data_IF_957207934411
#
_entry.id   IF_957207934411
#
_cell.length_a   1.000
_cell.length_b   1.000
_cell.length_c   1.000
_cell.angle_alpha   90.00
_cell.angle_beta   90.00
_cell.angle_gamma   90.00
#
_symmetry.space_group_name_H-M   'P 1'
#
loop_
_entity.id
_entity.type
_entity.pdbx_description
1 polymer ?
#
# COMPACT_ATOMS: atom_id res chain seq x y z
N UNK A 1 -14.53 18.86 -8.37
CA UNK A 1 -13.11 19.01 -9.15
C UNK A 1 -11.87 18.32 -8.98
N UNK A 2 -11.89 17.43 -10.08
CA UNK A 2 -10.99 16.29 -10.11
C UNK A 2 -9.85 16.83 -9.61
N UNK A 3 -9.65 16.57 -8.43
CA UNK A 3 -7.84 17.00 -7.66
C UNK A 3 -8.05 18.30 -5.95
N UNK A 4 -9.31 17.91 -6.02
CA UNK A 4 -9.43 19.01 -4.82
C UNK A 4 -8.69 18.47 -3.70
N UNK A 5 -8.73 16.54 -3.77
CA UNK A 5 -7.62 16.19 -2.57
C UNK A 5 -6.53 15.91 -2.43
N UNK A 6 -6.06 16.26 -3.77
CA UNK A 6 -4.35 16.25 -4.16
C UNK A 6 -3.68 17.66 -3.57
N UNK A 7 -3.94 18.78 -4.57
CA UNK A 7 -3.32 19.42 -3.77
C UNK A 7 -4.51 20.91 -3.47
N UNK A 8 -5.47 21.23 -3.83
CA UNK A 8 -6.38 21.73 -4.06
C UNK A 8 -6.49 22.39 -5.44
N UNK A 9 -5.35 22.35 -6.17
CA UNK A 9 -5.67 22.68 -7.73
C UNK A 9 -6.50 21.31 -8.68
N UNK A 10 -6.69 22.12 -9.89
CA UNK A 10 -7.25 21.91 -11.09
C UNK A 10 -6.19 21.24 -12.05
N UNK A 11 -6.58 20.35 -12.78
CA UNK A 11 -5.27 19.44 -13.77
C UNK A 11 -4.69 19.03 -13.65
N UNK A 12 -5.71 18.08 -12.63
CA UNK A 12 -5.43 16.12 -12.45
C UNK A 12 -6.39 15.33 -13.42
N UNK A 13 -5.49 14.64 -13.73
CA UNK A 13 -6.25 13.98 -14.40
C UNK A 13 -6.08 12.59 -13.67
N UNK A 14 -7.47 11.31 -13.67
CA UNK A 14 -7.61 9.96 -12.98
C UNK A 14 -6.77 9.17 -14.20
N UNK A 15 -6.54 7.95 -13.74
CA UNK A 15 -5.43 7.35 -14.38
C UNK A 15 -5.39 5.33 -13.81
N UNK A 16 -5.69 5.91 -12.31
CA UNK A 16 -6.47 4.45 -12.07
C UNK A 16 -7.45 4.58 -11.33
N UNK A 17 -8.65 3.56 -10.90
CA UNK A 17 -9.44 3.53 -10.38
C UNK A 17 -9.61 1.85 -10.10
N UNK A 18 -9.90 1.58 -8.39
CA UNK A 18 -10.05 0.26 -8.17
C UNK A 18 -11.51 0.78 -7.04
N UNK A 19 -12.23 0.07 -6.76
CA UNK A 19 -13.44 0.82 -5.81
C UNK A 19 -14.33 -0.78 -5.88
N UNK A 20 -13.74 -1.67 -5.27
CA UNK A 20 -14.38 -3.00 -4.79
C UNK A 20 -15.84 -2.92 -3.82
N UNK A 21 -16.15 -1.68 -3.47
CA UNK A 21 -17.66 -1.21 -2.80
C UNK A 21 -18.38 -1.25 -3.70
N UNK A 22 -18.22 -1.05 -4.96
CA UNK A 22 -19.30 -0.90 -5.75
C UNK A 22 -19.58 -2.08 -6.16
N UNK A 23 -21.34 -2.23 -6.55
CA UNK A 23 -21.75 -3.18 -7.10
C UNK A 23 -21.10 -3.66 -8.68
N UNK A 24 -20.47 -5.36 -8.91
CA UNK A 24 -20.37 -5.68 -9.85
C UNK A 24 -18.88 -5.23 -10.02
N UNK A 25 -18.10 -4.59 -9.24
CA UNK A 25 -16.59 -4.48 -9.12
C UNK A 25 -15.88 -5.53 -8.79
N UNK A 26 -14.63 -6.08 -9.89
CA UNK A 26 -14.08 -6.54 -10.40
C UNK A 26 -12.73 -6.90 -10.29
N UNK A 27 -11.22 -7.06 -9.75
CA UNK A 27 -10.08 -6.89 -9.74
C UNK A 27 -9.73 -6.76 -11.05
N UNK A 28 -8.36 -5.78 -11.22
CA UNK A 28 -7.96 -5.71 -12.57
C UNK A 28 -6.81 -7.02 -12.97
N UNK A 29 -6.44 -7.07 -14.33
CA UNK A 29 -6.05 -8.46 -14.26
C UNK A 29 -4.70 -8.11 -13.91
N UNK A 30 -4.53 -9.30 -13.55
CA UNK A 30 -2.78 -9.25 -12.18
C UNK A 30 -3.19 -9.15 -11.07
N UNK A 31 -3.92 -8.44 -10.78
CA UNK A 31 -4.53 -8.78 -9.06
C UNK A 31 -5.87 -10.00 -9.54
N UNK A 32 -5.78 -10.50 -8.08
CA UNK A 32 -6.79 -11.28 -7.71
C UNK A 32 -8.14 -11.33 -6.69
N UNK A 33 -8.98 -11.76 -7.01
CA UNK A 33 -10.49 -11.47 -6.13
C UNK A 33 -10.59 -12.02 -4.94
N UNK A 34 -10.92 -11.84 -3.70
CA UNK A 34 -10.95 -12.98 -2.44
C UNK A 34 -12.55 -12.60 -1.93
N UNK A 35 -13.13 -13.40 -1.53
CA UNK A 35 -14.07 -12.78 -0.43
C UNK A 35 -13.41 -12.97 1.29
N UNK A 36 -13.33 -11.64 2.08
CA UNK A 36 -13.23 -11.80 3.45
C UNK A 36 -13.63 -11.57 4.06
N UNK A 37 -14.48 -12.37 5.36
CA UNK A 37 -15.46 -11.69 6.00
C UNK A 37 -16.55 -11.08 5.14
N UNK A 38 -17.19 -11.64 4.23
CA UNK A 38 -18.14 -10.34 3.60
C UNK A 38 -18.10 -9.49 2.53
N UNK A 39 -16.30 -9.03 2.56
CA UNK A 39 -16.04 -7.88 2.06
C UNK A 39 -15.08 -8.50 0.46
N UNK A 40 -15.59 -8.36 -0.77
CA UNK A 40 -14.75 -8.37 -2.14
C UNK A 40 -13.59 -7.89 -2.04
N UNK A 41 -12.58 -8.11 -2.12
CA UNK A 41 -10.77 -7.32 -2.02
C UNK A 41 -10.37 -7.74 -3.22
N UNK A 42 -9.37 -7.37 -3.53
CA UNK A 42 -8.20 -7.54 -4.46
C UNK A 42 -7.07 -7.51 -3.77
N UNK A 43 -5.75 -8.63 -4.11
CA UNK A 43 -4.60 -9.13 -3.43
C UNK A 43 -4.19 -9.65 -4.76
N UNK A 44 -2.91 -10.38 -4.25
CA UNK A 44 -1.87 -11.30 -5.10
C UNK A 44 -2.69 -12.14 -5.04
N UNK A 45 -2.09 -13.35 -5.64
CA UNK A 45 -1.92 -14.84 -5.84
C UNK A 45 -1.98 -15.74 -4.87
N UNK A 46 -3.31 -15.99 -4.33
CA UNK A 46 -3.03 -16.82 -3.03
C UNK A 46 -2.38 -18.02 -3.45
N UNK A 47 -2.29 -18.54 -4.01
CA UNK A 47 -1.87 -19.70 -4.80
C UNK A 47 -0.13 -19.65 -4.96
N UNK A 48 0.53 -18.66 -4.90
CA UNK A 48 1.91 -18.46 -4.86
C UNK A 48 2.40 -18.57 -3.51
N UNK A 49 3.61 -19.47 -3.24
CA UNK A 49 3.87 -19.45 -2.02
C UNK A 49 5.19 -18.60 -2.18
N UNK A 50 5.35 -18.42 -0.74
CA UNK A 50 6.68 -17.41 -0.23
C UNK A 50 6.58 -16.16 -0.65
N UNK A 51 7.57 -15.34 -0.45
CA UNK A 51 7.90 -13.82 -1.11
C UNK A 51 7.26 -13.72 -2.32
N UNK A 52 6.80 -12.77 -2.93
CA UNK A 52 6.35 -12.09 -4.06
C UNK A 52 5.02 -11.15 -4.06
N UNK A 53 5.00 -10.28 -5.40
CA UNK A 53 3.73 -9.69 -5.49
C UNK A 53 3.09 -10.02 -6.69
N UNK A 54 1.98 -9.53 -6.91
CA UNK A 54 1.32 -8.98 -8.06
C UNK A 54 0.60 -8.18 -8.19
N UNK A 55 0.82 -7.63 -9.69
CA UNK A 55 0.34 -6.57 -9.89
C UNK A 55 -0.11 -5.81 -11.26
N UNK A 56 -0.26 -5.14 -11.63
CA UNK A 56 -1.03 -4.67 -12.69
C UNK A 56 -0.67 -3.01 -13.37
N UNK A 57 -1.23 -2.80 -14.46
CA UNK A 57 -0.53 -1.43 -15.05
C UNK A 57 -1.40 -1.12 -15.30
N UNK A 58 -1.63 0.62 -14.87
CA UNK A 58 -2.64 1.59 -15.49
C UNK A 58 -2.15 2.55 -16.69
N UNK A 59 -2.73 2.44 -17.93
CA UNK A 59 -2.32 3.63 -18.75
C UNK A 59 -2.43 4.93 -18.46
N UNK A 60 -1.34 5.51 -19.35
CA UNK A 60 -1.49 7.12 -18.72
C UNK A 60 -1.49 7.58 -20.19
N UNK A 61 -1.92 6.33 -21.08
CA UNK A 61 -2.51 7.23 -22.50
C UNK A 61 -1.36 8.41 -23.21
N UNK A 62 -0.13 7.73 -22.67
CA UNK A 62 0.99 8.85 -22.90
C UNK A 62 0.99 10.33 -22.55
N UNK A 63 0.01 10.67 -21.60
CA UNK A 63 -0.22 12.20 -21.13
C UNK A 63 1.16 12.44 -20.19
N UNK A 64 1.81 13.34 -20.23
CA UNK A 64 3.23 13.72 -19.54
C UNK A 64 2.86 14.78 -18.08
N UNK A 65 3.27 14.16 -17.48
CA UNK A 65 3.02 14.51 -15.79
C UNK A 65 4.53 14.26 -15.02
N UNK A 66 4.18 15.06 -14.09
CA UNK A 66 5.15 15.37 -13.17
C UNK A 66 5.02 15.40 -11.47
N UNK A 67 3.63 15.14 -11.68
CA UNK A 67 3.36 14.85 -10.05
C UNK A 67 1.91 13.74 -9.87
N UNK A 68 1.93 12.83 -8.95
CA UNK A 68 1.42 11.89 -8.28
C UNK A 68 0.55 12.27 -7.24
N UNK A 69 -0.69 11.90 -7.31
CA UNK A 69 -1.84 11.76 -5.94
C UNK A 69 -2.84 10.93 -6.25
N UNK A 70 -2.92 10.70 -5.04
CA UNK A 70 -3.36 8.68 -4.69
C UNK A 70 -3.68 8.50 -3.02
N UNK A 71 -4.51 7.22 -3.27
CA UNK A 71 -4.73 7.15 -2.20
C UNK A 71 -4.83 5.71 -2.09
N UNK A 72 -5.16 4.70 -1.38
CA UNK A 72 -5.26 3.32 -1.06
C UNK A 72 -5.85 3.21 0.02
N UNK A 73 -6.70 2.30 0.17
CA UNK A 73 -7.07 1.36 1.51
C UNK A 73 -7.11 -0.17 1.44
N UNK A 74 -6.72 -0.75 2.00
CA UNK A 74 -6.58 -2.36 2.36
C UNK A 74 -6.66 -2.70 3.98
N UNK A 75 -6.41 -3.96 4.07
CA UNK A 75 -6.87 -4.49 5.19
C UNK A 75 -5.47 -5.51 5.66
N UNK A 76 -5.46 -5.91 7.15
CA UNK A 76 -4.50 -6.72 7.39
C UNK A 76 -4.72 -8.35 7.77
N UNK A 77 -4.02 -8.99 6.82
CA UNK A 77 -4.54 -10.43 7.35
C UNK A 77 -3.20 -11.23 7.44
N UNK A 78 -3.48 -11.99 9.06
CA UNK A 78 -2.10 -12.60 9.65
C UNK A 78 -0.94 -12.09 9.73
N UNK A 79 0.27 -12.42 10.04
CA UNK A 79 1.23 -11.90 10.28
C UNK A 79 2.54 -11.19 9.99
N UNK A 80 1.32 -10.25 9.53
CA UNK A 80 2.56 -9.16 8.46
C UNK A 80 3.42 -8.99 9.05
N UNK A 81 4.92 -8.58 8.12
CA UNK A 81 6.22 -8.44 8.10
C UNK A 81 6.80 -6.75 8.36
N UNK A 82 5.63 -5.81 7.84
CA UNK A 82 6.29 -4.56 7.56
C UNK A 82 6.91 -4.09 5.89
N UNK A 83 7.55 -3.31 6.22
CA UNK A 83 8.56 -3.08 5.37
C UNK A 83 9.88 -3.48 5.51
N UNK A 84 10.68 -3.59 4.34
CA UNK A 84 12.37 -4.27 4.53
C UNK A 84 12.88 -3.63 5.49
N UNK A 85 13.56 -4.40 6.87
CA UNK A 85 14.13 -5.80 6.67
C UNK A 85 13.24 -6.48 7.10
N UNK A 86 11.95 -6.90 6.26
CA UNK A 86 10.73 -8.02 6.56
C UNK A 86 11.79 -8.87 6.42
N UNK A 87 10.93 -10.27 7.30
CA UNK A 87 11.59 -11.39 8.00
C UNK A 87 12.37 -11.85 6.43
N UNK A 88 11.14 -11.78 5.11
CA UNK A 88 11.88 -12.81 3.88
C UNK A 88 11.66 -11.94 2.75
N UNK A 89 11.37 -10.40 2.88
CA UNK A 89 11.46 -9.77 1.79
C UNK A 89 13.09 -9.36 1.37
N UNK A 90 12.64 -8.63 0.27
CA UNK A 90 13.93 -8.13 -0.70
C UNK A 90 14.03 -6.44 -0.87
N UNK A 91 15.47 -6.05 0.01
CA UNK A 91 16.07 -4.92 -0.51
C UNK A 91 15.50 -3.93 -1.64
N UNK A 92 15.43 -5.39 -2.49
CA UNK A 92 14.95 -4.18 -4.62
C UNK A 92 14.02 -3.78 -4.52
N UNK A 93 13.58 -2.96 -5.14
CA UNK A 93 12.41 -2.40 -6.02
C UNK A 93 11.95 -3.37 -7.01
N UNK A 94 12.32 -4.32 -7.25
CA UNK A 94 11.85 -5.29 -8.33
C UNK A 94 10.95 -6.65 -6.93
N UNK A 95 11.43 -6.74 -5.71
CA UNK A 95 11.03 -7.95 -5.01
C UNK A 95 10.01 -7.43 -3.95
N UNK A 96 9.41 -8.11 -3.47
CA UNK A 96 8.60 -8.04 -2.13
C UNK A 96 9.31 -7.27 -0.80
N UNK A 97 9.59 -6.06 -1.14
CA UNK A 97 10.60 -5.13 -0.37
C UNK A 97 9.14 -5.08 0.94
N UNK A 98 7.79 -4.92 0.99
CA UNK A 98 6.97 -4.52 1.82
C UNK A 98 6.06 -5.33 1.63
N UNK A 99 4.91 -5.82 2.99
CA UNK A 99 4.06 -5.72 2.63
C UNK A 99 3.01 -5.31 2.79
N UNK A 100 2.16 -5.38 1.81
CA UNK A 100 1.55 -4.07 1.57
C UNK A 100 1.48 -3.49 -0.05
N UNK A 101 1.50 -2.38 -0.61
CA UNK A 101 1.21 -2.05 -1.55
C UNK A 101 2.44 -1.14 -2.29
N UNK A 102 2.68 -1.09 -3.26
CA UNK A 102 4.12 -0.61 -4.24
C UNK A 102 3.49 0.12 -4.93
N UNK A 103 3.89 1.24 -5.23
CA UNK A 103 3.48 1.97 -6.53
C UNK A 103 4.51 2.86 -6.85
N UNK A 104 4.72 2.10 -8.50
CA UNK A 104 6.17 2.61 -9.41
C UNK A 104 5.64 3.17 -10.55
N UNK A 105 6.60 2.96 -11.20
CA UNK A 105 6.38 3.76 -13.16
C UNK A 105 7.91 3.61 -13.60
N UNK A 106 7.80 3.20 -14.95
CA UNK A 106 8.98 3.17 -16.09
C UNK A 106 9.58 1.61 -15.84
N UNK A 107 10.68 1.71 -16.91
CA UNK A 107 11.54 0.56 -17.14
C UNK A 107 12.55 0.97 -17.42
N UNK A 108 13.75 0.59 -16.44
CA UNK A 108 13.93 -0.20 -15.20
C UNK A 108 12.86 0.95 -13.79
N UNK A 109 11.99 -0.09 -13.04
CA UNK A 109 11.19 0.56 -12.19
C UNK A 109 11.30 1.36 -11.08
N UNK A 110 10.66 2.42 -10.80
CA UNK A 110 10.88 3.85 -10.18
C UNK A 110 10.06 3.92 -9.29
N UNK A 111 10.47 4.32 -8.01
CA UNK A 111 9.45 4.36 -6.88
C UNK A 111 8.25 5.40 -7.22
N UNK A 112 7.27 5.36 -6.75
CA UNK A 112 6.11 6.93 -6.55
C UNK A 112 5.66 6.74 -4.78
N UNK A 113 5.62 5.59 -4.40
CA UNK A 113 5.08 5.54 -2.92
C UNK A 113 4.54 4.02 -2.41
N UNK A 114 4.87 4.40 -1.15
CA UNK A 114 4.62 2.72 -0.87
C UNK A 114 3.42 2.79 0.48
N UNK A 115 2.80 1.78 1.00
CA UNK A 115 1.92 1.76 1.63
C UNK A 115 2.07 0.43 2.27
N UNK A 116 3.06 0.18 3.49
CA UNK A 116 3.16 -0.63 4.40
C UNK A 116 2.34 -1.29 5.47
N UNK A 117 2.10 -2.57 5.80
CA UNK A 117 1.51 -2.89 7.16
C UNK A 117 2.34 -3.75 7.84
N UNK A 118 2.09 -2.84 8.88
CA UNK A 118 2.89 -2.85 10.44
C UNK A 118 2.44 -4.43 11.00
N UNK A 119 2.87 -5.07 11.81
CA UNK A 119 2.05 -6.55 12.30
C UNK A 119 1.56 -5.53 13.99
N UNK A 120 1.86 -5.23 14.22
CA UNK A 120 0.89 -4.40 15.30
C UNK A 120 0.70 -2.76 15.53
N UNK A 121 -0.07 -1.89 16.83
CA UNK A 121 0.32 -0.70 16.79
C UNK A 121 1.05 -0.54 18.16
N UNK A 122 1.04 -1.74 19.43
CA UNK A 122 1.46 -1.23 20.32
C UNK A 122 3.07 -1.42 20.54
N UNK A 123 3.45 -2.18 19.67
CA UNK A 123 5.30 -2.64 19.48
C UNK A 123 6.02 -1.39 18.34
N UNK A 124 7.14 -2.07 18.17
CA UNK A 124 8.41 -0.51 17.65
C UNK A 124 9.29 -1.89 17.20
N UNK A 125 8.97 -3.19 17.08
CA UNK A 125 10.28 -3.57 16.64
C UNK A 125 10.36 -4.06 15.19
N UNK A 126 11.12 -4.72 15.01
CA UNK A 126 10.92 -5.79 13.61
C UNK A 126 9.72 -6.23 12.68
N UNK A 127 9.15 -5.82 11.57
CA UNK A 127 7.76 -6.33 11.22
C UNK A 127 6.85 -5.08 11.47
N UNK A 128 6.65 -4.11 12.60
CA UNK A 128 6.16 -3.03 13.04
C UNK A 128 6.83 -1.93 11.92
N UNK A 129 5.64 -0.68 11.98
CA UNK A 129 6.04 0.51 11.17
C UNK A 129 7.41 1.40 11.40
N UNK A 130 7.94 2.11 10.65
CA UNK A 130 9.07 2.58 10.90
C UNK A 130 8.49 3.59 11.54
N UNK A 131 7.52 4.70 11.12
CA UNK A 131 7.54 5.56 11.91
C UNK A 131 6.65 5.38 13.32
N UNK A 132 6.78 3.79 13.91
CA UNK A 132 6.32 3.67 15.43
C UNK A 132 7.27 4.67 16.29
N UNK A 133 6.81 4.99 17.34
CA UNK A 133 7.88 5.74 18.56
C UNK A 133 8.65 4.78 19.12
N UNK A 134 9.97 5.87 18.68
CA UNK A 134 11.26 5.26 18.94
C UNK A 134 11.62 3.55 18.02
N UNK A 135 10.64 3.66 17.20
CA UNK A 135 11.39 2.15 16.36
C UNK A 135 12.65 2.53 15.32
N UNK A 136 13.21 1.35 15.17
CA UNK A 136 14.32 1.22 14.95
C UNK A 136 14.47 0.78 13.57
N UNK A 137 13.42 0.20 12.75
CA UNK A 137 13.05 0.06 11.59
C UNK A 137 13.44 0.95 10.59
N UNK A 138 13.88 0.84 9.34
CA UNK A 138 14.10 1.88 8.05
C UNK A 138 13.41 1.14 6.92
N UNK A 139 13.40 2.53 6.21
CA UNK A 139 12.97 1.79 4.36
C UNK A 139 14.33 1.57 3.57
N UNK A 140 14.13 0.79 2.90
CA UNK A 140 14.70 1.42 1.41
C UNK A 140 14.72 2.48 0.89
N UNK A 141 16.15 2.82 0.45
CA UNK A 141 16.72 4.47 0.38
C UNK A 141 15.97 4.70 -0.48
N UNK A 142 15.19 4.09 -1.66
CA UNK A 142 14.65 4.51 -2.49
C UNK A 142 13.23 5.01 -2.23
N UNK A 143 12.77 4.52 -1.22
CA UNK A 143 11.23 4.62 -0.70
C UNK A 143 11.55 5.98 0.41
N UNK A 144 12.06 6.26 0.89
CA UNK A 144 12.63 7.06 1.71
C UNK A 144 11.36 7.49 2.86
N UNK A 145 11.08 9.01 2.83
CA UNK A 145 10.10 9.54 3.30
C UNK A 145 8.57 9.06 2.61
N UNK A 146 8.73 8.34 1.82
CA UNK A 146 7.49 8.18 0.45
C UNK A 146 6.47 7.10 1.07
N UNK A 147 6.17 7.27 1.94
CA UNK A 147 5.52 6.07 2.44
C UNK A 147 4.18 6.39 3.39
N UNK A 148 3.35 5.81 3.85
CA UNK A 148 2.15 5.20 4.50
C UNK A 148 2.35 4.10 4.94
N UNK A 149 2.45 4.02 6.95
CA UNK A 149 2.94 2.64 7.40
C UNK A 149 1.09 2.61 8.49
N UNK A 150 0.62 1.58 8.79
CA UNK A 150 -0.66 1.18 9.44
C UNK A 150 -0.45 -0.24 9.79
N UNK A 151 -0.96 -0.63 11.11
CA UNK A 151 -2.18 -2.24 11.31
C UNK A 151 -3.27 -1.86 12.04
N UNK A 152 -3.51 -2.95 11.46
CA UNK A 152 -4.93 -3.83 12.00
C UNK A 152 -5.13 -3.78 13.33
N UNK A 153 -4.11 -4.06 13.98
CA UNK A 153 -3.67 -4.80 15.10
C UNK A 153 -3.87 -4.08 16.47
N UNK A 154 -4.58 -3.43 16.84
CA UNK A 154 -4.35 -2.44 18.05
C UNK A 154 -4.15 -3.48 19.29
N UNK A 155 -3.70 -4.49 19.47
CA UNK A 155 -3.52 -5.04 20.62
C UNK A 155 -2.80 -6.59 20.74
N UNK A 156 -1.99 -7.13 21.77
CA UNK A 156 -1.08 -7.86 21.95
C UNK A 156 -1.76 -9.56 21.28
N UNK A 157 -2.67 -9.77 20.29
CA UNK A 157 -3.32 -11.13 19.91
C UNK A 157 -3.03 -11.78 19.15
N UNK A 158 -2.93 -12.80 19.21
CA UNK A 158 -2.35 -14.02 18.16
C UNK A 158 -2.79 -13.91 16.48
N UNK A 159 -2.14 -12.73 16.14
CA UNK A 159 -2.20 -12.37 14.53
C UNK A 159 -2.12 -13.63 13.70
N UNK A 160 -2.30 -15.04 13.90
CA UNK A 160 -2.36 -15.79 12.98
C UNK A 160 -3.39 -16.31 12.68
N UNK A 161 -3.59 -16.15 11.10
CA UNK A 161 -4.62 -16.14 9.94
C UNK A 161 -6.00 -15.94 10.39
N UNK A 162 -6.11 -14.42 11.14
CA UNK A 162 -6.76 -13.84 11.13
C UNK A 162 -7.15 -12.02 10.43
N UNK A 163 -8.44 -12.19 10.03
CA UNK A 163 -8.35 -11.08 9.12
C UNK A 163 -8.95 -9.90 9.88
N UNK A 164 -8.54 -8.63 9.70
CA UNK A 164 -8.56 -7.01 10.44
C UNK A 164 -9.81 -6.49 9.68
N UNK A 165 -10.95 -6.81 9.80
CA UNK A 165 -11.88 -5.40 8.98
C UNK A 165 -12.52 -4.51 9.38
N UNK A 166 -12.49 -4.39 10.73
CA UNK A 166 -12.63 -3.06 11.33
C UNK A 166 -11.99 -2.32 11.34
N UNK A 167 -10.70 -2.17 11.30
CA UNK A 167 -9.16 -1.23 11.24
C UNK A 167 -8.90 -1.22 9.50
N UNK A 168 -9.66 -0.15 8.63
CA UNK A 168 -9.25 -0.42 7.02
C UNK A 168 -7.69 0.59 7.35
N UNK A 169 -6.70 -0.10 6.64
CA UNK A 169 -5.10 0.66 6.57
C UNK A 169 -5.28 1.54 6.04
N UNK A 170 -4.14 2.57 6.53
CA UNK A 170 -3.94 3.59 5.31
C UNK A 170 -5.14 5.40 5.61
N UNK A 171 -6.08 5.02 6.27
CA UNK A 171 -6.69 6.28 6.21
C UNK A 171 -6.71 7.03 7.10
N UNK A 172 -5.68 6.89 7.89
CA UNK A 172 -5.43 7.82 8.95
C UNK A 172 -6.30 8.16 10.36
N UNK A 173 -7.12 7.04 10.46
CA UNK A 173 -7.87 7.23 11.57
C UNK A 173 -7.53 5.84 12.10
N UNK A 174 -7.35 5.40 13.64
CA UNK A 174 -7.43 4.49 14.51
C UNK A 174 -6.26 4.08 14.80
N UNK A 175 -4.72 4.97 14.43
CA UNK A 175 -3.58 4.46 14.98
C UNK A 175 -3.38 4.88 16.69
N UNK A 176 -3.66 4.26 16.62
CA UNK A 176 -3.26 3.84 18.56
C UNK A 176 -1.74 3.71 18.70
N UNK A 177 -1.55 3.86 20.31
CA UNK A 177 -0.28 3.36 20.77
C UNK A 177 0.76 3.86 20.05
N UNK A 178 1.87 3.08 19.79
CA UNK A 178 3.17 3.59 19.19
C UNK A 178 2.97 4.01 18.01
N UNK A 179 1.88 3.52 17.13
CA UNK A 179 1.93 4.12 15.91
C UNK A 179 0.87 5.14 15.43
N UNK A 180 0.73 5.80 16.39
CA UNK A 180 -0.03 7.52 16.38
C UNK A 180 0.93 7.88 15.67
N UNK A 181 2.48 8.05 15.45
CA UNK A 181 2.65 9.04 14.50
C UNK A 181 2.66 9.02 13.36
N UNK A 182 2.68 8.00 12.41
CA UNK A 182 2.20 6.97 11.32
C UNK A 182 1.15 7.90 10.32
N UNK A 183 -0.02 8.26 11.48
CA UNK A 183 -1.13 8.38 11.11
C UNK A 183 -1.35 10.60 11.33
N UNK A 184 0.25 11.05 11.09
CA UNK A 184 -0.17 12.44 11.52
C UNK A 184 -0.07 13.21 9.97
N UNK A 185 -0.14 12.64 9.07
CA UNK A 185 -0.03 13.57 7.62
C UNK A 185 -1.43 14.40 7.19
N UNK A 186 -1.33 15.53 6.97
CA UNK A 186 -2.57 16.27 7.06
C UNK A 186 -3.31 16.25 5.62
N UNK A 187 -2.55 14.72 5.03
CA UNK A 187 -3.58 14.88 3.15
C UNK A 187 -3.90 13.23 3.58
N UNK A 188 -3.58 12.61 4.64
CA UNK A 188 -3.70 11.43 4.48
C UNK A 188 -5.81 11.24 4.37
N UNK A 189 -6.51 10.51 3.88
CA UNK A 189 -5.50 9.36 3.06
C UNK A 189 -4.71 9.40 1.76
N UNK A 190 -4.80 11.30 1.32
CA UNK A 190 -4.09 10.94 0.37
C UNK A 190 -2.79 11.24 0.02
N UNK A 191 -1.76 11.09 -0.94
CA UNK A 191 -0.28 11.66 -1.35
C UNK A 191 -0.68 12.33 -2.22
N UNK A 192 0.87 13.47 -2.13
CA UNK A 192 0.94 14.13 -3.67
C UNK A 192 2.45 13.83 -3.56
N UNK A 193 3.06 13.68 -4.78
CA UNK A 193 4.00 13.24 -4.67
C UNK A 193 4.62 13.85 -6.47
N UNK A 194 5.93 14.55 -6.03
CA UNK A 194 6.41 15.47 -6.96
C UNK A 194 7.40 14.34 -7.63
N UNK A 195 7.97 14.60 -8.92
CA UNK A 195 8.81 12.70 -9.47
C UNK A 195 10.18 14.35 -9.97
N UNK A 196 11.05 13.29 -9.72
CA UNK A 196 12.24 14.33 -10.03
C UNK A 196 12.37 14.61 -11.81
N UNK A 197 11.88 14.21 -12.50
CA UNK A 197 11.40 14.65 -13.82
C UNK A 197 10.45 14.08 -14.53
N UNK A 198 9.87 14.52 -15.41
CA UNK A 198 9.06 14.63 -15.79
C UNK A 198 9.03 13.35 -17.05
N UNK A 199 7.49 12.70 -17.30
CA UNK A 199 7.19 11.03 -17.91
C UNK A 199 6.34 11.30 -18.39
N UNK A 200 6.21 10.28 -19.12
CA UNK A 200 4.94 9.52 -19.85
C UNK A 200 4.86 8.13 -19.28
N UNK A 201 5.12 7.66 -18.23
CA UNK A 201 5.50 6.41 -17.98
C UNK A 201 4.09 5.89 -17.68
N UNK A 202 3.33 4.55 -17.60
CA UNK A 202 2.23 3.72 -17.09
C UNK A 202 2.73 3.61 -15.67
N UNK A 203 1.83 3.70 -15.09
CA UNK A 203 1.69 3.65 -13.40
C UNK A 203 1.31 2.08 -13.13
N UNK A 204 2.44 1.86 -12.21
CA UNK A 204 2.20 0.16 -12.06
C UNK A 204 1.78 0.30 -10.30
N UNK A 205 0.67 -0.69 -10.04
CA UNK A 205 0.19 -0.81 -8.98
C UNK A 205 0.58 -2.44 -8.62
N UNK A 206 0.96 -2.72 -7.20
CA UNK A 206 1.74 -4.54 -7.17
C UNK A 206 1.32 -4.36 -5.84
N UNK A 207 0.45 -5.58 -5.32
CA UNK A 207 0.37 -5.86 -4.13
C UNK A 207 1.19 -6.80 -3.70
N UNK A 208 2.09 -6.95 -2.59
CA UNK A 208 3.25 -7.26 -2.22
C UNK A 208 2.65 -8.24 -0.86
N UNK A 209 3.92 -9.20 -0.30
CA UNK A 209 4.08 -10.25 1.15
C UNK A 209 5.26 -10.73 0.68
N UNK A 210 6.20 -10.84 1.89
CA UNK A 210 7.42 -11.76 2.41
C UNK A 210 6.69 -12.98 2.37
N UNK A 211 5.27 -13.31 2.62
CA UNK A 211 5.47 -14.80 3.30
C UNK A 211 4.20 -15.00 2.10
N UNK A 212 3.84 -16.43 2.23
CA UNK A 212 2.95 -17.08 1.41
C UNK A 212 1.22 -16.92 2.07
N UNK A 213 -0.07 -16.67 1.75
CA UNK A 213 -1.64 -16.83 2.38
C UNK A 213 -1.60 -18.40 2.42
N UNK A 214 -1.86 -18.83 3.59
CA UNK A 214 -2.51 -18.23 4.68
C UNK A 214 -1.33 -17.44 5.68
N UNK A 215 -0.33 -17.13 5.49
CA UNK A 215 0.01 -16.69 7.11
C UNK A 215 0.07 -15.58 7.17
N UNK A 216 0.20 -14.69 5.49
CA UNK A 216 0.05 -13.10 5.48
C UNK A 216 -0.65 -13.45 4.02
N UNK A 217 -1.79 -11.60 4.29
CA UNK A 217 -1.92 -10.84 3.15
C UNK A 217 -2.21 -9.31 3.62
N UNK A 218 -2.53 -9.07 2.32
CA UNK A 218 -2.63 -7.27 2.67
C UNK A 218 -3.61 -6.88 1.40
N UNK A 219 -4.78 -7.00 1.41
CA UNK A 219 -6.06 -7.49 0.15
C UNK A 219 -6.53 -5.93 0.62
N UNK A 220 -6.61 -4.97 -0.97
CA UNK A 220 -6.86 -3.90 -0.85
C UNK A 220 -8.76 -3.47 -1.51
N UNK A 221 -9.35 -3.04 -0.88
CA UNK A 221 -10.49 -2.36 -1.97
C UNK A 221 -10.48 -1.10 -2.28
N UNK A 222 -9.91 -0.42 -2.18
CA UNK A 222 -9.83 1.15 -2.95
C UNK A 222 -8.24 1.44 -3.38
N UNK A 223 -8.06 1.48 -4.95
CA UNK A 223 -6.95 2.25 -5.15
C UNK A 223 -7.73 3.63 -6.27
N UNK A 224 -6.81 4.81 -6.13
CA UNK A 224 -6.90 5.89 -7.12
C UNK A 224 -5.72 6.69 -7.32
N UNK A 225 -5.59 6.80 -8.57
CA UNK A 225 -4.61 7.72 -9.12
C UNK A 225 -4.66 9.01 -9.89
N UNK A 226 -3.81 9.81 -10.10
CA UNK A 226 -4.52 11.08 -10.62
C UNK A 226 -3.02 11.67 -11.32
N UNK A 227 -2.39 11.57 -12.14
CA UNK A 227 -1.33 12.58 -12.73
C UNK A 227 -1.69 14.19 -13.28
N UNK A 228 -0.31 14.81 -13.14
CA UNK A 228 -0.71 15.90 -12.77
C UNK A 228 0.84 16.59 -14.11
#
# INVERSE_FOLDING_TARGET
MEGSNCDGTGGWTRVAYINMTEPNATCPEGLYQYNLDNKTLCDRNHNETGNGCSGTFFSTSGLRYTKVCGQVRGYQYGTIDGIYDNHYGSSHINGAYVDGVSITHGSPRKHVWTYAVGQEEIDNKRQDCPCNLNSTEVTPFYVGDDYYCESGVGAATQVVRTFFPNDPLWDGQQCGNLENLCCTSPKMPWFVKTLNQSTTDDIELRVCSSEGFVDEASPIDIFEIYIN
#
